data_IF_452498137960
#
_entry.id   IF_452498137960
#
_cell.length_a   1.000
_cell.length_b   1.000
_cell.length_c   1.000
_cell.angle_alpha   90.00
_cell.angle_beta   90.00
_cell.angle_gamma   90.00
#
_symmetry.space_group_name_H-M   'P 1'
#
loop_
_entity.id
_entity.type
_entity.pdbx_description
1 polymer ?
#
# COMPACT_ATOMS: atom_id res chain seq x y z
N UNK A 1 -9.97 -7.87 5.68
CA UNK A 1 -11.11 -7.78 5.90
C UNK A 1 -12.39 -8.92 6.16
N UNK A 2 -13.42 -9.54 6.42
CA UNK A 2 -14.50 -9.88 6.24
C UNK A 2 -15.83 -9.52 7.06
N UNK A 3 -16.86 -9.75 5.78
CA UNK A 3 -17.97 -9.00 6.11
C UNK A 3 -18.92 -10.07 6.89
N UNK A 4 -19.20 -9.57 7.54
CA UNK A 4 -20.40 -9.69 9.28
C UNK A 4 -21.55 -10.25 8.95
N UNK A 5 -21.97 -9.20 7.69
CA UNK A 5 -23.56 -9.15 7.46
C UNK A 5 -23.72 -9.28 5.66
N UNK A 6 -24.82 -8.81 4.95
CA UNK A 6 -24.85 -8.38 3.68
C UNK A 6 -23.84 -7.06 3.70
N UNK A 7 -23.21 -6.66 2.40
CA UNK A 7 -22.71 -5.62 2.40
C UNK A 7 -23.09 -4.73 1.30
N UNK A 8 -23.24 -3.53 0.87
CA UNK A 8 -23.58 -2.84 -0.64
C UNK A 8 -22.50 -2.76 -1.14
N UNK A 9 -21.90 -3.36 -2.39
CA UNK A 9 -20.91 -2.45 -2.96
C UNK A 9 -21.16 -1.16 -3.61
N UNK A 10 -20.12 -0.40 -3.96
CA UNK A 10 -20.42 0.95 -4.34
C UNK A 10 -19.62 1.32 -5.65
N UNK A 11 -19.87 2.15 -6.10
CA UNK A 11 -18.86 2.18 -7.86
C UNK A 11 -17.61 3.15 -6.82
N UNK A 12 -16.77 2.69 -8.11
CA UNK A 12 -15.18 3.76 -8.02
C UNK A 12 -15.82 4.59 -9.18
N UNK A 13 -15.29 6.12 -8.53
CA UNK A 13 -15.91 7.16 -9.00
C UNK A 13 -14.30 7.65 -9.17
N UNK A 14 -14.17 8.45 -9.91
CA UNK A 14 -13.28 9.55 -9.85
C UNK A 14 -12.78 10.64 -8.83
N UNK A 15 -12.77 10.05 -7.65
CA UNK A 15 -13.25 11.24 -6.39
C UNK A 15 -11.29 11.76 -5.89
N UNK A 16 -10.40 11.81 -6.46
CA UNK A 16 -9.19 12.09 -6.17
C UNK A 16 -8.94 13.00 -7.22
N UNK A 17 -9.31 13.06 -8.39
CA UNK A 17 -8.44 14.41 -9.36
C UNK A 17 -8.89 15.47 -9.71
N UNK A 18 -10.05 16.24 -8.61
CA UNK A 18 -11.33 17.21 -8.71
C UNK A 18 -11.51 18.08 -7.28
N UNK A 19 -10.87 17.37 -5.92
CA UNK A 19 -11.10 17.91 -4.68
C UNK A 19 -10.80 19.65 -4.62
N UNK A 20 -11.10 20.66 -4.14
CA UNK A 20 -11.51 22.05 -3.92
C UNK A 20 -10.92 21.29 -2.18
N UNK A 21 -10.67 21.90 -1.86
CA UNK A 21 -10.49 21.71 -0.04
C UNK A 21 -11.74 22.26 0.48
N UNK A 22 -12.30 20.84 1.35
CA UNK A 22 -13.49 21.11 2.21
C UNK A 22 -14.87 20.50 2.31
N UNK A 23 -15.09 19.95 1.15
CA UNK A 23 -16.17 19.13 1.30
C UNK A 23 -16.33 17.65 1.32
N UNK A 24 -16.87 17.33 2.10
CA UNK A 24 -17.25 15.94 2.47
C UNK A 24 -17.79 14.79 1.76
N UNK A 25 -17.58 13.89 1.10
CA UNK A 25 -18.55 13.55 -0.30
C UNK A 25 -19.58 12.35 0.22
N UNK A 26 -20.44 11.96 -0.64
CA UNK A 26 -21.42 11.57 -0.24
C UNK A 26 -20.73 10.25 -1.24
N UNK A 27 -21.57 9.01 0.09
CA UNK A 27 -21.37 7.45 -0.57
C UNK A 27 -21.86 7.17 -1.93
N UNK A 28 -20.59 6.43 -2.64
CA UNK A 28 -21.00 6.42 -4.64
C UNK A 28 -22.15 5.68 -4.15
N UNK A 29 -22.25 5.31 -5.94
CA UNK A 29 -23.63 4.95 -6.66
C UNK A 29 -23.27 3.16 -5.61
N UNK A 30 -24.65 2.61 -5.60
CA UNK A 30 -24.63 1.24 -5.16
C UNK A 30 -25.01 0.27 -6.56
N UNK A 31 -24.18 -0.55 -6.51
CA UNK A 31 -23.63 -1.32 -7.61
C UNK A 31 -23.96 -2.86 -7.41
N UNK A 32 -23.93 -3.31 -6.11
CA UNK A 32 -24.51 -4.51 -5.77
C UNK A 32 -24.22 -5.32 -4.16
N UNK A 33 -24.39 -6.18 -3.72
CA UNK A 33 -23.87 -6.39 -2.79
C UNK A 33 -23.06 -7.87 -2.24
N UNK A 34 -22.29 -7.48 -1.48
CA UNK A 34 -21.15 -8.65 -0.87
C UNK A 34 -22.47 -10.02 -0.15
N UNK A 35 -21.94 -10.96 -0.32
CA UNK A 35 -22.58 -11.65 0.77
C UNK A 35 -21.91 -11.51 2.58
N UNK A 36 -22.45 -12.45 3.55
CA UNK A 36 -22.02 -12.73 4.79
C UNK A 36 -21.01 -13.77 4.86
N UNK A 37 -20.02 -13.56 5.14
CA UNK A 37 -18.59 -14.30 5.18
C UNK A 37 -17.81 -13.89 4.11
N UNK A 38 -17.96 -13.03 2.59
CA UNK A 38 -17.22 -12.80 1.93
C UNK A 38 -16.12 -11.90 2.45
N UNK A 39 -14.74 -12.29 1.97
CA UNK A 39 -13.65 -12.11 2.22
C UNK A 39 -13.04 -10.61 1.40
N UNK A 40 -12.63 -9.82 2.03
CA UNK A 40 -11.83 -8.35 1.64
C UNK A 40 -10.42 -8.12 1.88
N UNK A 41 -10.23 -7.71 0.28
CA UNK A 41 -8.43 -6.94 0.51
C UNK A 41 -8.65 -5.43 1.20
N UNK A 42 -8.83 -4.53 1.81
CA UNK A 42 -8.97 -3.05 1.94
C UNK A 42 -6.95 -2.54 0.96
N UNK A 43 -7.65 -1.81 0.12
CA UNK A 43 -6.34 -0.57 -0.31
C UNK A 43 -6.56 0.51 0.05
N UNK A 44 -7.07 1.11 0.18
CA UNK A 44 -7.30 2.30 0.96
C UNK A 44 -8.78 2.64 1.50
N UNK A 45 -8.31 3.57 2.28
CA UNK A 45 -9.72 4.26 3.09
C UNK A 45 -9.88 5.35 3.33
N UNK A 46 -11.04 5.55 2.95
CA UNK A 46 -11.35 7.29 3.41
C UNK A 46 -13.00 7.47 3.85
N UNK A 47 -13.56 8.23 4.28
CA UNK A 47 -15.12 9.05 4.73
C UNK A 47 -15.90 9.00 3.78
N UNK A 48 -16.93 8.66 3.68
CA UNK A 48 -18.39 9.54 2.75
C UNK A 48 -19.48 9.27 3.70
N UNK A 49 -20.47 10.13 3.62
CA UNK A 49 -21.34 11.27 4.16
C UNK A 49 -22.37 9.89 3.16
N UNK A 50 -22.99 8.78 4.40
CA UNK A 50 -23.93 7.81 3.86
C UNK A 50 -25.39 7.72 4.57
N UNK A 51 -25.83 7.26 4.28
CA UNK A 51 -27.48 6.86 4.91
C UNK A 51 -27.02 6.57 6.22
N UNK A 52 -27.60 6.68 7.55
CA UNK A 52 -27.49 6.53 9.01
C UNK A 52 -28.09 4.89 9.07
N UNK A 53 -26.99 4.00 9.80
CA UNK A 53 -27.61 2.75 10.21
C UNK A 53 -28.63 2.62 11.66
N UNK A 54 -28.77 3.90 12.11
CA UNK A 54 -29.60 3.61 12.48
C UNK A 54 -30.93 4.16 12.38
N UNK A 55 -32.28 3.04 12.60
CA UNK A 55 -33.59 3.23 11.83
C UNK A 55 -34.54 4.49 12.56
N UNK A 56 -34.01 5.30 13.72
CA UNK A 56 -34.46 6.30 14.06
C UNK A 56 -34.02 7.65 13.70
N UNK A 57 -33.18 7.24 12.93
CA UNK A 57 -32.52 8.99 11.81
C UNK A 57 -33.65 9.80 11.13
N UNK A 58 -34.04 11.00 11.05
CA UNK A 58 -34.99 11.52 10.19
C UNK A 58 -34.79 11.22 8.84
N UNK A 59 -35.44 10.91 7.49
CA UNK A 59 -35.36 11.07 5.95
C UNK A 59 -34.63 11.95 6.05
N UNK A 60 -33.45 12.16 5.10
CA UNK A 60 -32.52 12.90 4.29
C UNK A 60 -31.16 12.84 5.17
N UNK A 61 -30.94 12.24 6.36
CA UNK A 61 -30.16 12.55 6.98
C UNK A 61 -28.85 11.89 6.35
N UNK A 62 -27.54 12.22 6.79
CA UNK A 62 -26.23 11.39 6.12
C UNK A 62 -25.45 11.30 8.24
N UNK A 63 -25.01 10.41 7.42
CA UNK A 63 -23.83 10.60 8.76
C UNK A 63 -22.10 9.96 8.27
N UNK A 64 -21.32 10.46 9.01
CA UNK A 64 -20.10 10.07 8.23
C UNK A 64 -19.36 8.76 8.09
N UNK A 65 -19.34 8.03 7.43
CA UNK A 65 -18.98 6.49 7.60
C UNK A 65 -17.52 6.21 6.83
N UNK A 66 -16.60 5.54 7.93
CA UNK A 66 -15.76 4.63 7.28
C UNK A 66 -16.07 4.10 6.21
N UNK A 67 -14.76 3.76 4.96
CA UNK A 67 -15.38 3.22 4.03
C UNK A 67 -13.90 2.76 3.50
N UNK A 68 -13.63 1.48 2.58
CA UNK A 68 -12.54 0.76 2.12
C UNK A 68 -12.60 0.76 0.95
N UNK A 69 -12.00 1.17 -0.45
CA UNK A 69 -11.58 0.85 -1.56
C UNK A 69 -11.27 -0.74 -1.45
N UNK A 70 -12.09 -1.63 -2.04
CA UNK A 70 -11.88 -2.90 -1.99
C UNK A 70 -11.74 -4.37 -2.95
N UNK A 71 -10.68 -5.09 -3.10
CA UNK A 71 -11.32 -5.85 -4.01
C UNK A 71 -11.59 -7.54 -3.09
N UNK A 72 -12.49 -8.16 -3.58
CA UNK A 72 -12.99 -9.47 -3.03
C UNK A 72 -12.15 -10.68 -3.38
N UNK A 73 -11.93 -11.66 -2.30
CA UNK A 73 -11.13 -12.93 -2.95
C UNK A 73 -12.76 -13.95 -3.40
N UNK A 74 -12.30 -14.50 -4.48
CA UNK A 74 -12.68 -15.85 -4.98
C UNK A 74 -12.71 -17.13 -4.15
N UNK A 75 -13.66 -17.97 -4.31
CA UNK A 75 -13.88 -18.96 -3.64
C UNK A 75 -12.04 -19.93 -3.53
N UNK A 76 -11.42 -19.21 -4.74
CA UNK A 76 -9.94 -20.03 -4.62
C UNK A 76 -8.83 -19.57 -3.33
N UNK A 77 -9.30 -18.49 -2.90
CA UNK A 77 -8.44 -17.35 -2.58
C UNK A 77 -7.59 -16.17 -3.47
N UNK A 78 -8.16 -15.99 -4.49
CA UNK A 78 -7.30 -15.42 -5.18
C UNK A 78 -8.30 -14.21 -5.79
N UNK A 79 -7.39 -12.86 -5.32
CA UNK A 79 -8.00 -11.37 -5.65
C UNK A 79 -8.88 -11.35 -6.84
N UNK A 80 -9.97 -10.66 -6.90
CA UNK A 80 -10.89 -10.25 -7.93
C UNK A 80 -10.38 -8.86 -8.71
N UNK A 81 -10.32 -9.01 -10.23
CA UNK A 81 -9.80 -7.18 -10.45
C UNK A 81 -10.72 -6.72 -10.23
N UNK A 82 -12.33 -7.04 -9.99
CA UNK A 82 -13.24 -5.70 -9.80
C UNK A 82 -12.77 -5.23 -8.04
N UNK A 83 -12.58 -3.79 -8.37
CA UNK A 83 -12.68 -2.77 -7.06
C UNK A 83 -14.23 -2.42 -6.82
N UNK A 84 -14.18 -2.26 -5.48
CA UNK A 84 -15.77 -1.26 -5.69
C UNK A 84 -14.85 -0.55 -3.66
N UNK A 85 -16.09 0.17 -3.41
CA UNK A 85 -16.17 1.09 -1.80
C UNK A 85 -17.13 0.07 -1.38
N UNK A 86 -16.71 0.07 -0.14
CA UNK A 86 -17.56 -0.93 0.79
C UNK A 86 -17.60 -0.09 2.25
N UNK A 87 -18.41 -0.15 3.25
CA UNK A 87 -18.25 0.18 4.56
C UNK A 87 -17.43 -0.96 5.64
N UNK A 88 -17.07 0.28 6.11
CA UNK A 88 -15.60 -0.48 7.74
C UNK A 88 -16.46 -0.28 8.85
N UNK A 89 -17.91 -0.02 8.99
CA UNK A 89 -18.53 -0.20 10.37
C UNK A 89 -18.07 -1.25 10.84
N UNK A 90 -17.78 -1.55 12.27
CA UNK A 90 -17.82 -2.13 12.82
C UNK A 90 -18.58 -3.54 12.90
N UNK A 91 -19.95 -3.11 12.49
CA UNK A 91 -21.08 -3.74 12.57
C UNK A 91 -21.49 -4.99 11.18
N UNK A 92 -20.38 -4.39 10.23
CA UNK A 92 -20.77 -4.81 8.51
C UNK A 92 -19.52 -5.84 8.56
N UNK A 93 -18.23 -5.27 9.19
CA UNK A 93 -16.83 -5.64 8.45
C UNK A 93 -16.30 -6.17 10.08
N UNK A 94 -15.47 -6.81 9.56
CA UNK A 94 -14.42 -6.99 11.17
C UNK A 94 -13.11 -7.46 10.07
N UNK A 95 -12.00 -7.48 11.01
CA UNK A 95 -10.58 -8.06 10.61
C UNK A 95 -10.61 -9.54 10.91
N UNK A 96 -9.98 -9.75 9.54
CA UNK A 96 -9.95 -11.70 9.42
C UNK A 96 -8.42 -11.44 9.48
N UNK A 97 -7.57 -12.09 10.51
CA UNK A 97 -5.96 -12.51 10.20
C UNK A 97 -5.07 -11.98 10.24
N UNK A 98 -4.19 -11.54 10.05
CA UNK A 98 -2.86 -11.14 9.04
C UNK A 98 -2.96 -10.89 7.76
N UNK A 99 -3.09 -10.24 7.28
CA UNK A 99 -3.65 -10.03 6.03
C UNK A 99 -2.18 -9.72 4.69
N UNK A 100 -1.83 -11.10 4.44
CA UNK A 100 -0.32 -11.14 3.83
C UNK A 100 -0.90 -10.56 2.11
N UNK A 101 -2.13 -10.27 1.88
CA UNK A 101 -1.80 -9.80 0.39
C UNK A 101 -1.31 -8.48 -0.60
N UNK A 102 -1.25 -7.49 0.68
CA UNK A 102 -0.28 -6.47 0.13
C UNK A 102 0.83 -6.50 0.55
N UNK A 103 1.56 -7.68 0.91
CA UNK A 103 3.08 -8.03 0.98
C UNK A 103 3.41 -8.29 -0.51
N UNK A 104 4.75 -7.76 -0.49
CA UNK A 104 5.25 -7.92 -1.78
C UNK A 104 5.33 -9.22 -2.43
N UNK A 105 5.07 -9.84 -3.54
CA UNK A 105 5.82 -11.24 -4.38
C UNK A 105 6.69 -11.84 -2.84
N UNK A 106 8.23 -11.72 -3.06
CA UNK A 106 8.91 -12.24 -2.14
C UNK A 106 8.60 -12.77 -1.00
N UNK A 107 7.64 -11.37 -0.12
CA UNK A 107 7.21 -11.44 1.02
C UNK A 107 6.23 -12.42 1.29
N UNK A 108 5.52 -12.33 0.60
CA UNK A 108 4.08 -13.95 0.62
C UNK A 108 4.79 -15.50 -0.01
N UNK A 109 5.85 -15.19 -0.59
CA UNK A 109 6.53 -16.80 -0.70
C UNK A 109 7.52 -16.95 0.42
N UNK A 110 7.70 -16.05 1.43
CA UNK A 110 8.53 -15.93 2.64
C UNK A 110 7.65 -16.15 3.73
N UNK A 111 6.38 -16.19 3.93
CA UNK A 111 5.20 -16.34 5.08
C UNK A 111 4.71 -17.88 4.44
N UNK A 112 4.74 -18.11 3.11
CA UNK A 112 4.13 -19.45 2.47
C UNK A 112 5.12 -20.62 3.09
N UNK A 113 6.59 -20.45 2.78
CA UNK A 113 7.52 -20.97 3.59
C UNK A 113 7.37 -21.33 5.24
N UNK A 114 6.93 -20.35 6.22
CA UNK A 114 6.78 -20.72 7.16
C UNK A 114 7.82 -20.90 8.17
N UNK A 115 8.55 -20.11 7.87
CA UNK A 115 9.92 -20.14 9.15
C UNK A 115 10.36 -19.14 9.76
N UNK A 116 10.08 -18.86 10.85
CA UNK A 116 10.38 -17.70 11.68
C UNK A 116 11.40 -17.53 12.22
N UNK A 117 11.91 -16.25 12.77
CA UNK A 117 13.13 -16.49 13.61
C UNK A 117 14.63 -16.82 12.93
N UNK A 118 14.85 -16.70 11.42
CA UNK A 118 15.88 -17.67 10.50
C UNK A 118 15.88 -17.12 9.45
N UNK A 119 17.31 -16.55 9.37
CA UNK A 119 17.75 -16.32 7.86
C UNK A 119 17.49 -18.08 6.81
N UNK A 120 16.69 -17.27 6.07
CA UNK A 120 16.43 -18.52 5.20
C UNK A 120 16.90 -18.31 3.56
N UNK A 121 17.50 -19.38 2.74
CA UNK A 121 17.38 -19.51 1.17
C UNK A 121 16.13 -19.92 0.50
N UNK A 122 15.15 -19.09 -0.54
CA UNK A 122 14.56 -20.04 -1.13
C UNK A 122 14.72 -21.09 -1.68
N UNK A 123 14.44 -22.38 -1.67
CA UNK A 123 14.65 -23.37 -2.62
C UNK A 123 14.96 -23.09 -4.17
N UNK A 124 13.50 -21.88 -4.85
CA UNK A 124 13.58 -21.73 -5.87
C UNK A 124 14.23 -20.17 -6.54
N UNK A 125 14.78 -19.44 -6.95
CA UNK A 125 15.27 -18.28 -7.38
C UNK A 125 13.99 -17.68 -7.35
N UNK A 126 13.47 -16.53 -6.29
CA UNK A 126 12.39 -15.37 -7.06
C UNK A 126 12.80 -13.97 -7.72
N UNK A 127 12.14 -14.41 -8.80
CA UNK A 127 12.17 -13.24 -9.61
C UNK A 127 11.39 -11.94 -9.86
N UNK A 128 12.59 -10.73 -9.18
CA UNK A 128 11.63 -9.32 -9.34
C UNK A 128 12.18 -9.17 -10.50
N UNK A 129 11.13 -8.10 -10.83
CA UNK A 129 11.61 -6.94 -11.73
C UNK A 129 11.52 -5.58 -11.47
N UNK A 130 12.21 -4.78 -12.27
CA UNK A 130 12.00 -3.46 -12.11
C UNK A 130 10.86 -2.91 -12.47
N UNK A 131 10.65 -2.30 -11.15
CA UNK A 131 8.99 -1.42 -10.73
C UNK A 131 7.96 -2.45 -9.99
N UNK A 132 8.75 -3.69 -9.39
CA UNK A 132 7.65 -4.76 -8.98
C UNK A 132 8.36 -3.59 -7.19
N UNK A 133 6.87 -3.86 -6.22
CA UNK A 133 7.51 -3.95 -4.79
C UNK A 133 8.26 -4.83 -4.05
N UNK A 134 8.93 -4.68 -3.57
CA UNK A 134 9.78 -4.78 -3.07
C UNK A 134 9.97 -4.36 -1.49
N UNK A 135 9.11 -3.86 -0.86
CA UNK A 135 9.00 -3.48 0.53
C UNK A 135 7.73 -2.49 0.91
N UNK A 136 7.70 -1.98 2.14
CA UNK A 136 7.40 -1.00 2.76
C UNK A 136 8.81 0.55 3.31
N UNK A 137 7.98 1.17 3.13
CA UNK A 137 9.19 2.28 3.95
C UNK A 137 9.27 1.72 5.42
N UNK A 138 10.66 2.29 6.02
CA UNK A 138 10.76 2.40 7.80
C UNK A 138 10.84 2.54 8.66
N UNK A 139 10.02 3.34 9.41
CA UNK A 139 10.16 4.37 10.34
C UNK A 139 11.29 4.00 11.22
N UNK A 140 12.73 5.54 11.25
CA UNK A 140 13.91 5.57 11.83
C UNK A 140 13.82 5.23 13.49
N UNK A 141 13.61 4.23 13.93
CA UNK A 141 13.53 3.80 15.11
C UNK A 141 14.87 3.91 16.30
N UNK A 142 15.21 4.99 16.59
CA UNK A 142 15.99 5.34 17.80
C UNK A 142 15.62 5.28 18.80
N UNK A 143 16.39 4.50 20.06
CA UNK A 143 16.50 4.35 21.10
C UNK A 143 15.76 5.97 21.84
N UNK A 144 14.68 6.10 22.85
CA UNK A 144 14.55 6.98 23.78
C UNK A 144 15.57 7.47 23.86
N UNK A 145 15.75 9.30 23.47
CA UNK A 145 16.30 10.46 23.90
C UNK A 145 17.77 9.89 23.04
N UNK A 146 18.10 9.43 22.17
CA UNK A 146 18.90 8.97 21.68
C UNK A 146 18.92 9.40 19.84
N UNK A 147 17.87 9.49 19.24
CA UNK A 147 17.41 10.35 18.50
C UNK A 147 18.12 11.86 18.07
N UNK A 148 19.03 11.86 17.12
CA UNK A 148 19.65 13.33 16.01
C UNK A 148 18.62 13.94 15.56
N UNK A 149 17.90 13.14 15.02
CA UNK A 149 17.16 13.92 14.25
C UNK A 149 15.50 13.75 14.19
N UNK A 150 14.49 14.34 14.17
CA UNK A 150 13.16 14.19 13.54
C UNK A 150 12.84 12.46 12.91
N UNK A 151 11.73 12.31 13.54
CA UNK A 151 11.11 10.83 13.11
C UNK A 151 10.89 10.99 11.44
N UNK A 152 11.46 9.90 10.58
CA UNK A 152 10.69 10.27 8.83
C UNK A 152 10.59 8.81 8.86
N UNK A 153 10.03 8.44 7.66
CA UNK A 153 9.49 7.12 7.00
C UNK A 153 10.30 7.40 5.92
N UNK A 154 11.17 6.29 5.76
CA UNK A 154 12.48 6.14 4.29
C UNK A 154 12.81 4.65 3.82
N UNK A 155 12.79 4.29 2.86
CA UNK A 155 14.09 3.32 2.20
C UNK A 155 15.54 3.71 2.74
N UNK A 156 16.82 2.96 3.16
CA UNK A 156 17.92 2.56 2.95
C UNK A 156 17.74 2.15 1.59
N UNK A 157 18.61 2.68 0.38
CA UNK A 157 19.11 1.48 -0.28
C UNK A 157 21.01 1.54 -0.80
N UNK A 158 21.15 0.51 -0.47
CA UNK A 158 22.99 0.22 -0.89
C UNK A 158 22.57 -0.63 -2.26
N UNK A 159 23.98 -0.15 -2.63
CA UNK A 159 24.01 -0.70 -4.13
C UNK A 159 25.54 -1.41 -4.00
N UNK A 160 25.58 -3.32 -4.07
CA UNK A 160 26.46 -3.59 -4.20
C UNK A 160 26.70 -4.15 -5.23
N UNK A 161 28.14 -3.69 -5.83
CA UNK A 161 28.63 -4.01 -6.99
C UNK A 161 30.26 -5.01 -7.10
N UNK A 162 29.95 -6.24 -8.10
CA UNK A 162 31.73 -6.75 -8.13
C UNK A 162 32.24 -6.18 -8.89
N UNK A 163 31.52 -5.51 -9.65
CA UNK A 163 32.40 -4.50 -10.82
C UNK A 163 33.84 -4.13 -10.52
N UNK A 164 34.68 -4.70 -11.16
CA UNK A 164 35.86 -4.23 -10.54
C UNK A 164 36.30 -2.72 -11.05
N UNK A 165 35.40 -1.80 -12.14
CA UNK A 165 35.74 -0.91 -12.21
C UNK A 165 35.22 0.25 -11.29
N UNK A 166 34.53 -0.42 -10.10
CA UNK A 166 33.47 0.70 -9.51
C UNK A 166 34.39 1.63 -8.62
N UNK A 167 35.80 1.46 -8.02
CA UNK A 167 36.14 2.50 -7.73
C UNK A 167 36.53 3.62 -8.71
N UNK A 168 37.15 3.72 -9.87
CA UNK A 168 36.94 4.30 -11.15
C UNK A 168 35.83 5.16 -11.14
N UNK A 169 34.88 4.23 -11.45
CA UNK A 169 33.20 5.08 -11.34
C UNK A 169 33.15 6.12 -10.62
N UNK A 170 33.32 6.21 -9.05
CA UNK A 170 33.47 6.47 -7.62
C UNK A 170 34.48 7.67 -7.64
N UNK A 171 35.66 7.63 -8.28
CA UNK A 171 36.52 8.81 -8.67
C UNK A 171 36.21 10.10 -9.21
N UNK A 172 35.16 9.82 -10.18
CA UNK A 172 34.41 10.35 -10.48
C UNK A 172 35.33 11.19 -11.77
N UNK A 173 36.05 10.46 -12.32
CA UNK A 173 36.94 11.27 -13.85
C UNK A 173 36.81 11.89 -14.16
N UNK A 174 35.75 12.10 -14.73
CA UNK A 174 35.00 13.24 -15.76
C UNK A 174 34.54 14.60 -14.80
N UNK A 175 34.98 14.87 -13.62
CA UNK A 175 34.98 15.91 -12.51
C UNK A 175 33.26 16.62 -12.82
N UNK A 176 32.77 15.58 -12.75
CA UNK A 176 31.07 16.26 -12.88
C UNK A 176 30.57 17.10 -11.44
N UNK A 177 30.34 18.11 -11.44
CA UNK A 177 30.48 19.12 -10.41
C UNK A 177 28.87 19.73 -9.80
N UNK A 178 28.27 19.41 -11.59
CA UNK A 178 26.83 19.92 -11.50
C UNK A 178 25.70 19.07 -12.36
N UNK A 179 24.58 19.23 -11.64
CA UNK A 179 23.66 18.05 -12.23
C UNK A 179 22.90 17.74 -10.88
N UNK A 180 21.94 17.55 -11.50
CA UNK A 180 20.93 16.60 -10.12
C UNK A 180 21.43 15.82 -10.24
N UNK A 181 21.97 14.39 -8.91
CA UNK A 181 22.61 13.75 -8.67
C UNK A 181 21.39 12.14 -8.87
N UNK A 182 21.22 11.80 -9.70
CA UNK A 182 20.42 10.64 -9.92
C UNK A 182 21.40 9.26 -10.45
N UNK A 183 20.40 7.76 -9.55
CA UNK A 183 20.88 6.66 -10.45
C UNK A 183 19.69 6.70 -11.96
N UNK A 184 20.61 6.54 -12.54
CA UNK A 184 20.12 6.22 -14.21
C UNK A 184 19.78 4.63 -13.79
N UNK A 185 19.10 4.12 -13.40
CA UNK A 185 18.61 2.28 -13.98
C UNK A 185 17.67 2.38 -15.24
N UNK A 186 18.76 1.97 -16.03
CA UNK A 186 18.52 2.06 -17.80
C UNK A 186 18.30 3.20 -18.69
N UNK A 187 18.59 2.96 -20.14
CA UNK A 187 18.85 4.44 -20.47
C UNK A 187 17.45 4.88 -21.40
N UNK A 188 16.12 4.01 -21.37
CA UNK A 188 14.69 4.37 -21.02
C UNK A 188 14.01 4.71 -19.95
N UNK A 189 14.32 4.88 -18.79
CA UNK A 189 13.67 4.69 -17.45
C UNK A 189 13.50 6.61 -17.46
N UNK A 190 12.01 7.05 -17.37
CA UNK A 190 12.41 8.12 -16.61
C UNK A 190 12.68 8.26 -15.17
N UNK A 191 13.05 9.78 -15.26
CA UNK A 191 14.68 10.12 -14.18
C UNK A 191 13.60 9.81 -12.49
N UNK A 192 14.28 8.74 -12.01
CA UNK A 192 13.91 8.70 -10.57
C UNK A 192 14.88 10.29 -9.86
N UNK A 193 14.06 10.64 -8.56
CA UNK A 193 15.14 11.75 -8.15
C UNK A 193 15.36 11.28 -6.67
N UNK A 194 16.85 11.38 -6.59
CA UNK A 194 17.68 10.86 -5.69
C UNK A 194 18.40 12.70 -4.66
N UNK A 195 17.71 11.94 -3.16
CA UNK A 195 17.06 12.65 -2.32
C UNK A 195 18.37 12.50 -1.28
N UNK A 196 19.01 13.61 -0.98
CA UNK A 196 20.70 14.23 -0.67
C UNK A 196 20.79 13.09 0.86
N UNK A 197 21.87 12.39 0.53
CA UNK A 197 22.88 11.88 1.22
C UNK A 197 23.72 12.80 1.70
N UNK A 198 23.60 13.29 3.25
CA UNK A 198 24.75 14.20 3.55
C UNK A 198 26.08 13.14 4.22
N UNK A 199 27.36 13.08 3.43
CA UNK A 199 28.48 12.24 4.55
C UNK A 199 28.59 13.26 6.03
#
# INVERSE_FOLDING_TARGET
MVAQKEVTKREVGKYESSRQSGDTPHAPKAIGRLPKGARLLILEETEFLNKPVSPKTRPGTTELQPFGLAQAFDKNGKLTEEKFWVTLLPGYMTEEGEQYAHLPFWMQKAVEQGIFDAVTKPATALKISAGDAIGFLGEDIAPMGKAKTSRSTYAHIEVLSADSRMPAFLDNPGKVTAGRKYIRVHPTAETLHALRQHV
#
